data_IF_517987102347
#
_entry.id   IF_517987102347
#
_cell.length_a   1.000
_cell.length_b   1.000
_cell.length_c   1.000
_cell.angle_alpha   90.00
_cell.angle_beta   90.00
_cell.angle_gamma   90.00
#
_symmetry.space_group_name_H-M   'P 1'
#
loop_
_entity.id
_entity.type
_entity.pdbx_description
1 polymer ?
#
# COMPACT_ATOMS: atom_id res chain seq x y z
N UNK A 1 -54.24 -38.01 -22.94
CA UNK A 1 -52.77 -37.87 -23.18
C UNK A 1 -52.09 -38.67 -21.92
N UNK A 2 -51.35 -40.02 -22.16
CA UNK A 2 -50.64 -41.22 -21.52
C UNK A 2 -50.38 -40.24 -19.94
N UNK A 3 -50.12 -41.09 -18.65
CA UNK A 3 -49.17 -40.30 -17.84
C UNK A 3 -47.92 -40.55 -18.01
N UNK A 4 -47.08 -41.58 -18.40
CA UNK A 4 -45.64 -41.23 -19.28
C UNK A 4 -45.17 -40.14 -19.59
N UNK A 5 -46.17 -39.65 -20.47
CA UNK A 5 -45.24 -38.26 -21.01
C UNK A 5 -44.99 -37.00 -20.35
N UNK A 6 -46.21 -37.32 -18.86
CA UNK A 6 -46.20 -35.69 -18.01
C UNK A 6 -44.76 -35.96 -17.06
N UNK A 7 -44.52 -37.11 -16.85
CA UNK A 7 -43.15 -37.50 -16.18
C UNK A 7 -41.95 -37.46 -16.59
N UNK A 8 -42.05 -37.63 -18.12
CA UNK A 8 -40.50 -37.07 -18.61
C UNK A 8 -40.37 -35.84 -19.10
N UNK A 9 -41.57 -34.70 -19.06
CA UNK A 9 -41.73 -33.28 -18.80
C UNK A 9 -40.81 -32.83 -17.49
N UNK A 10 -41.46 -33.33 -16.71
CA UNK A 10 -41.29 -33.05 -15.38
C UNK A 10 -40.12 -33.22 -14.67
N UNK A 11 -39.11 -34.25 -15.46
CA UNK A 11 -38.00 -35.11 -14.87
C UNK A 11 -37.17 -34.10 -15.83
N UNK A 12 -37.20 -33.21 -16.77
CA UNK A 12 -36.25 -32.58 -17.59
C UNK A 12 -36.47 -31.06 -16.85
N UNK A 13 -37.62 -30.54 -17.01
CA UNK A 13 -37.78 -29.29 -15.57
C UNK A 13 -37.03 -29.59 -14.99
N UNK A 14 -37.44 -30.89 -13.97
CA UNK A 14 -35.90 -30.63 -12.66
C UNK A 14 -34.68 -30.44 -13.03
N UNK A 15 -34.05 -31.54 -14.38
CA UNK A 15 -32.86 -31.67 -14.33
C UNK A 15 -32.37 -30.47 -14.63
N UNK A 16 -33.49 -29.59 -15.97
CA UNK A 16 -32.54 -28.02 -16.39
C UNK A 16 -32.43 -27.36 -15.00
N UNK A 17 -33.63 -27.16 -14.25
CA UNK A 17 -33.43 -26.25 -12.57
C UNK A 17 -31.88 -26.44 -11.85
N UNK A 18 -31.98 -28.54 -11.33
CA UNK A 18 -30.47 -28.68 -10.92
C UNK A 18 -29.33 -28.22 -12.29
N UNK A 19 -29.46 -28.07 -13.05
CA UNK A 19 -28.34 -27.44 -13.50
C UNK A 19 -28.34 -25.98 -13.57
N UNK A 20 -28.77 -25.46 -13.25
CA UNK A 20 -28.71 -23.81 -13.36
C UNK A 20 -28.62 -23.47 -11.42
N UNK A 21 -29.09 -24.25 -10.76
CA UNK A 21 -28.84 -24.21 -9.30
C UNK A 21 -26.78 -24.55 -9.23
N UNK A 22 -27.05 -25.84 -10.15
CA UNK A 22 -25.31 -26.07 -10.20
C UNK A 22 -24.55 -24.92 -10.66
N UNK A 23 -24.78 -24.27 -11.82
CA UNK A 23 -23.83 -23.34 -12.33
C UNK A 23 -23.83 -22.23 -11.68
N UNK A 24 -25.11 -21.64 -10.41
CA UNK A 24 -25.32 -20.50 -9.88
C UNK A 24 -24.18 -20.82 -8.70
N UNK A 25 -24.09 -21.91 -8.23
CA UNK A 25 -23.22 -22.34 -6.60
C UNK A 25 -22.16 -22.12 -7.37
N UNK A 26 -21.44 -22.86 -8.53
CA UNK A 26 -20.57 -22.66 -9.14
C UNK A 26 -19.37 -21.37 -9.41
N UNK A 27 -20.65 -20.31 -9.85
CA UNK A 27 -20.42 -18.98 -9.69
C UNK A 27 -20.39 -17.82 -8.59
N UNK A 28 -20.98 -18.05 -7.65
CA UNK A 28 -20.46 -18.09 -6.10
C UNK A 28 -19.38 -18.49 -5.59
N UNK A 29 -19.03 -19.86 -5.65
CA UNK A 29 -17.93 -20.77 -5.42
C UNK A 29 -17.01 -19.50 -5.69
N UNK A 30 -16.88 -19.41 -6.87
CA UNK A 30 -15.75 -18.90 -7.88
C UNK A 30 -15.62 -17.12 -7.75
N UNK A 31 -16.56 -16.77 -7.29
CA UNK A 31 -16.75 -15.32 -6.95
C UNK A 31 -16.48 -15.16 -5.48
N UNK A 32 -16.46 -15.99 -4.80
CA UNK A 32 -15.91 -16.14 -3.44
C UNK A 32 -14.56 -16.20 -2.97
N UNK A 33 -13.60 -17.38 -3.56
CA UNK A 33 -12.59 -17.37 -4.14
C UNK A 33 -12.12 -16.21 -4.48
N UNK A 34 -12.46 -15.83 -5.54
CA UNK A 34 -11.62 -14.40 -6.01
C UNK A 34 -11.66 -13.45 -5.01
N UNK A 35 -12.76 -12.99 -4.42
CA UNK A 35 -12.65 -11.95 -3.35
C UNK A 35 -11.66 -12.55 -2.12
N UNK A 36 -12.01 -14.09 -1.39
CA UNK A 36 -10.77 -14.48 -0.44
C UNK A 36 -9.16 -14.16 -0.63
N UNK A 37 -9.18 -14.48 -2.24
CA UNK A 37 -7.55 -14.38 -2.66
C UNK A 37 -7.21 -13.08 -2.80
N UNK A 38 -7.92 -11.82 -3.31
CA UNK A 38 -7.96 -10.95 -3.34
C UNK A 38 -8.47 -10.06 -2.36
N UNK A 39 -8.61 -10.26 -1.28
CA UNK A 39 -9.24 -9.70 -0.65
C UNK A 39 -8.42 -8.33 -0.36
N UNK A 40 -7.56 -8.25 0.54
CA UNK A 40 -6.53 -6.78 0.50
C UNK A 40 -6.59 -6.15 -0.64
N UNK A 41 -6.07 -6.97 -2.06
CA UNK A 41 -6.08 -5.50 -3.15
C UNK A 41 -7.67 -5.12 -3.54
N UNK A 42 -8.68 -5.72 -2.88
CA UNK A 42 -10.29 -5.31 -3.15
C UNK A 42 -10.28 -4.21 -2.25
N UNK A 43 -9.69 -4.50 -1.18
CA UNK A 43 -9.69 -3.67 0.63
C UNK A 43 -9.28 -2.63 0.24
N UNK A 44 -7.79 -2.46 -0.21
CA UNK A 44 -7.36 -1.10 -0.60
C UNK A 44 -7.73 -0.47 -1.68
N UNK A 45 -8.44 -0.96 -2.72
CA UNK A 45 -8.74 -0.21 -3.60
C UNK A 45 -10.40 0.48 -3.22
N UNK A 46 -11.15 -0.34 -2.69
CA UNK A 46 -11.93 0.34 -1.97
C UNK A 46 -12.08 1.50 -1.10
N UNK A 47 -10.77 1.71 0.22
CA UNK A 47 -10.50 2.81 0.54
C UNK A 47 -9.86 3.95 -0.47
N UNK A 48 -8.89 3.39 -1.14
CA UNK A 48 -8.57 4.45 -2.29
C UNK A 48 -9.50 5.11 -3.06
N UNK A 49 -11.00 4.63 -3.27
CA UNK A 49 -11.99 4.89 -3.93
C UNK A 49 -12.74 5.74 -3.42
N UNK A 50 -13.05 5.44 -2.35
CA UNK A 50 -14.55 5.66 -1.42
C UNK A 50 -14.11 6.27 0.15
N UNK A 51 -13.14 5.53 0.73
CA UNK A 51 -12.88 6.33 1.95
C UNK A 51 -11.48 7.56 2.62
N UNK A 52 -10.96 7.95 1.56
CA UNK A 52 -9.48 8.59 1.21
C UNK A 52 -10.33 9.98 1.35
N UNK A 53 -9.94 11.18 2.39
CA UNK A 53 -10.14 12.24 1.68
C UNK A 53 -9.87 12.67 0.40
N UNK A 54 -10.08 14.10 -0.36
CA UNK A 54 -9.68 14.60 -1.59
C UNK A 54 -8.95 15.34 -1.15
N UNK A 55 -7.90 15.50 -2.14
CA UNK A 55 -6.85 16.43 -1.71
C UNK A 55 -6.53 16.69 -3.97
N UNK A 56 -6.09 18.13 -3.81
CA UNK A 56 -5.15 18.52 -4.96
C UNK A 56 -3.80 18.67 -4.75
N UNK A 57 -3.12 18.43 -5.89
CA UNK A 57 -1.55 18.80 -6.15
C UNK A 57 -1.47 20.20 -5.13
N UNK A 58 -0.29 20.06 -4.53
CA UNK A 58 0.01 21.20 -3.96
C UNK A 58 -0.67 21.97 -2.20
N UNK A 59 -2.16 20.82 -2.16
CA UNK A 59 -2.88 21.29 -1.03
C UNK A 59 -1.94 20.72 0.47
N UNK A 60 -1.63 21.74 1.36
CA UNK A 60 -1.30 21.23 2.98
C UNK A 60 -2.20 20.01 3.13
N UNK A 61 -0.98 18.89 3.63
CA UNK A 61 -1.62 18.25 4.56
C UNK A 61 -1.64 18.25 6.14
N UNK A 62 -2.13 18.21 7.21
CA UNK A 62 -2.54 17.80 8.25
C UNK A 62 -2.11 16.63 9.08
N UNK A 63 -1.70 16.74 9.57
CA UNK A 63 -2.17 15.32 10.95
C UNK A 63 -3.11 15.00 11.62
N UNK A 64 -4.00 14.11 11.23
CA UNK A 64 -5.37 13.85 12.15
C UNK A 64 -4.89 13.31 13.65
N UNK A 65 -6.22 13.59 13.91
CA UNK A 65 -6.35 13.19 15.39
C UNK A 65 -5.94 11.87 15.90
N UNK A 66 -6.13 10.69 14.94
CA UNK A 66 -6.14 9.24 14.75
C UNK A 66 -4.48 9.14 14.96
N UNK A 67 -3.55 10.27 14.12
CA UNK A 67 -2.53 10.04 14.16
C UNK A 67 -1.44 11.04 15.73
N UNK A 68 -2.55 11.68 15.97
CA UNK A 68 -2.26 12.34 17.70
C UNK A 68 -2.55 12.21 19.03
N UNK A 69 -3.63 11.45 18.83
CA UNK A 69 -4.39 11.11 20.22
C UNK A 69 -4.17 9.76 20.50
N UNK A 70 -2.84 8.81 19.77
CA UNK A 70 -3.00 7.94 20.38
C UNK A 70 -2.17 8.08 21.96
N UNK A 71 -3.24 7.31 22.94
CA UNK A 71 -2.97 7.14 24.63
C UNK A 71 -1.03 6.96 24.78
N UNK A 72 -0.55 6.54 23.93
CA UNK A 72 1.01 6.13 23.78
C UNK A 72 1.47 7.53 23.98
N UNK A 73 2.62 7.98 24.10
CA UNK A 73 2.88 8.86 24.37
C UNK A 73 4.47 8.31 23.36
N UNK A 74 3.97 7.58 22.18
CA UNK A 74 4.86 7.23 21.21
C UNK A 74 5.19 8.40 20.20
N UNK A 75 6.47 8.54 20.53
CA UNK A 75 7.30 9.94 19.83
C UNK A 75 7.29 10.10 18.46
N UNK A 76 6.88 8.97 17.99
CA UNK A 76 7.10 8.92 15.98
C UNK A 76 6.34 8.11 15.39
N UNK A 77 5.58 8.83 14.53
CA UNK A 77 4.39 8.43 13.61
C UNK A 77 5.49 8.08 11.85
N UNK A 78 5.40 6.72 11.98
CA UNK A 78 5.89 5.63 11.02
C UNK A 78 5.71 6.53 9.66
N UNK A 79 6.18 7.25 8.66
CA UNK A 79 6.26 7.41 7.39
C UNK A 79 7.07 6.59 6.56
N UNK A 80 6.37 6.04 5.31
CA UNK A 80 6.69 5.08 4.55
C UNK A 80 7.77 5.42 3.48
N UNK A 81 8.71 4.82 3.18
CA UNK A 81 9.20 5.38 1.65
C UNK A 81 9.46 4.61 1.04
N UNK A 82 9.13 4.70 -0.87
CA UNK A 82 8.92 3.99 -1.94
C UNK A 82 10.42 3.37 -2.14
N UNK A 83 10.83 2.58 -2.28
CA UNK A 83 12.27 1.78 -2.61
C UNK A 83 11.99 0.86 -4.30
N UNK A 84 12.90 0.93 -4.97
CA UNK A 84 12.85 -0.10 -6.33
C UNK A 84 13.85 -0.32 -6.57
N UNK A 85 14.54 -1.46 -7.69
CA UNK A 85 15.26 -2.56 -8.20
C UNK A 85 16.20 -0.94 -8.77
N UNK A 86 17.70 -0.95 -8.37
CA UNK A 86 18.46 -0.54 -9.15
C UNK A 86 18.18 -0.53 -10.49
N UNK A 87 18.73 0.61 -11.09
CA UNK A 87 18.96 0.44 -12.83
C UNK A 87 19.92 -0.34 -13.28
N UNK A 88 20.27 -1.30 -14.28
CA UNK A 88 21.72 -1.47 -14.82
C UNK A 88 22.91 -0.40 -14.88
N UNK A 89 22.11 1.12 -15.14
CA UNK A 89 23.29 1.81 -15.25
C UNK A 89 23.52 2.73 -14.18
N UNK A 90 22.79 2.44 -13.18
CA UNK A 90 23.23 2.62 -11.68
C UNK A 90 23.98 1.86 -11.03
N UNK A 91 23.97 0.50 -11.18
CA UNK A 91 25.23 -0.68 -10.65
C UNK A 91 26.13 -0.18 -11.48
N UNK A 92 26.27 -0.18 -12.58
CA UNK A 92 27.44 -0.12 -13.02
C UNK A 92 28.74 1.60 -12.69
N UNK A 93 27.28 2.26 -12.29
CA UNK A 93 28.48 3.76 -12.16
C UNK A 93 28.83 3.93 -10.69
N UNK A 94 28.36 2.55 -10.27
CA UNK A 94 29.04 2.15 -8.50
C UNK A 94 30.49 1.63 -8.90
N UNK A 95 31.61 2.61 -8.56
CA UNK A 95 33.07 2.11 -8.85
C UNK A 95 33.57 0.96 -8.02
N UNK A 96 33.21 1.14 -6.33
CA UNK A 96 33.78 0.40 -5.52
C UNK A 96 33.02 -0.54 -5.42
N UNK A 97 32.48 -0.95 -5.86
CA UNK A 97 31.52 -2.25 -5.66
C UNK A 97 32.21 -3.50 -6.54
N UNK A 98 32.09 -4.40 -5.48
CA UNK A 98 32.87 -6.22 -6.02
C UNK A 98 32.21 -6.64 -7.25
N UNK A 99 33.26 -7.62 -8.23
CA UNK A 99 32.32 -8.21 -8.83
C UNK A 99 31.15 -9.19 -8.97
N UNK A 100 31.55 -10.10 -7.77
CA UNK A 100 29.88 -10.71 -7.18
C UNK A 100 28.97 -9.80 -6.15
N UNK A 101 28.77 -8.98 -5.80
CA UNK A 101 27.99 -7.72 -5.32
C UNK A 101 27.52 -7.31 -6.54
N UNK A 102 28.17 -6.66 -7.59
CA UNK A 102 27.36 -6.31 -8.86
C UNK A 102 26.68 -7.10 -9.52
N UNK A 103 27.34 -8.74 -9.82
CA UNK A 103 26.55 -9.72 -10.15
C UNK A 103 25.10 -10.01 -9.00
N UNK A 104 25.27 -10.31 -8.23
CA UNK A 104 24.09 -9.79 -7.44
C UNK A 104 22.86 -8.66 -7.75
N UNK A 105 23.18 -7.75 -7.58
CA UNK A 105 22.50 -6.44 -7.95
C UNK A 105 21.87 -6.48 -9.39
N UNK A 106 22.74 -7.06 -10.28
CA UNK A 106 22.24 -7.17 -11.98
C UNK A 106 21.21 -8.03 -11.57
N UNK A 107 21.16 -9.33 -10.86
CA UNK A 107 20.54 -10.48 -11.03
C UNK A 107 18.99 -9.57 -10.24
N UNK A 108 18.90 -9.08 -9.46
CA UNK A 108 17.75 -8.22 -9.01
C UNK A 108 17.70 -7.20 -9.82
N UNK A 109 18.10 -6.43 -10.60
CA UNK A 109 17.26 -5.63 -11.65
C UNK A 109 16.64 -5.92 -12.93
N UNK A 110 17.40 -7.14 -13.32
CA UNK A 110 17.16 -8.09 -14.57
C UNK A 110 15.61 -9.08 -13.98
N UNK A 111 15.47 -8.90 -12.83
CA UNK A 111 14.31 -9.80 -12.25
C UNK A 111 13.08 -9.10 -12.94
N UNK A 112 12.17 -9.67 -13.53
CA UNK A 112 11.11 -8.70 -14.09
C UNK A 112 9.64 -9.06 -12.50
N UNK A 113 10.47 -9.83 -11.79
CA UNK A 113 9.02 -9.58 -10.28
C UNK A 113 9.76 -8.79 -9.39
N UNK A 114 11.00 -8.30 -9.14
CA UNK A 114 11.88 -6.89 -8.35
C UNK A 114 10.71 -5.55 -9.15
N UNK A 115 10.52 -5.61 -7.78
CA UNK A 115 9.36 -4.52 -8.32
C UNK A 115 9.19 -3.15 -7.31
N UNK A 116 9.02 -1.99 -7.72
CA UNK A 116 9.07 -1.13 -6.46
C UNK A 116 7.77 -1.17 -5.51
N UNK A 117 7.75 -0.60 -4.48
CA UNK A 117 7.17 -1.10 -3.42
C UNK A 117 7.71 -0.18 -1.96
N UNK A 118 6.61 0.11 -1.60
CA UNK A 118 6.70 1.38 -0.20
C UNK A 118 7.06 -0.08 0.77
N UNK A 119 8.02 1.15 1.86
CA UNK A 119 8.32 0.29 2.85
C UNK A 119 8.66 1.07 4.17
N UNK A 120 9.19 0.37 4.94
CA UNK A 120 9.46 1.47 6.58
C UNK A 120 11.31 1.68 6.43
N UNK A 121 11.73 2.30 6.93
CA UNK A 121 13.24 3.13 6.28
C UNK A 121 13.26 4.06 7.47
N UNK A 122 12.81 3.55 8.99
CA UNK A 122 13.31 4.63 9.88
C UNK A 122 13.31 6.33 9.74
N UNK A 123 11.74 6.54 9.02
CA UNK A 123 11.20 7.52 8.21
C UNK A 123 9.98 8.02 9.23
N UNK A 124 10.06 9.17 10.07
CA UNK A 124 9.14 9.51 11.15
C UNK A 124 8.33 10.66 11.02
N UNK A 125 7.16 11.09 11.36
CA UNK A 125 7.10 12.68 11.80
C UNK A 125 7.41 12.33 13.27
N UNK A 126 8.22 13.33 13.98
CA UNK A 126 8.16 13.66 15.23
C UNK A 126 6.73 13.87 16.00
N UNK A 127 6.28 13.53 16.70
CA UNK A 127 5.46 13.95 17.25
C UNK A 127 5.29 15.09 18.53
N UNK A 128 6.51 14.67 19.26
CA UNK A 128 7.06 15.98 20.21
C UNK A 128 7.31 17.26 19.52
N UNK A 129 8.14 17.34 18.26
CA UNK A 129 7.97 18.43 17.53
C UNK A 129 6.78 18.97 16.86
N UNK A 130 5.98 18.35 16.67
CA UNK A 130 4.50 18.51 16.66
C UNK A 130 3.90 19.34 17.69
N UNK A 131 3.87 18.63 18.69
CA UNK A 131 3.24 19.22 20.10
C UNK A 131 4.17 20.54 19.96
N UNK A 132 5.15 20.77 20.45
CA UNK A 132 6.30 22.00 21.00
C UNK A 132 6.28 23.03 20.16
N UNK A 133 5.94 22.87 18.23
CA UNK A 133 5.70 24.01 17.57
C UNK A 133 4.50 24.29 17.28
N UNK A 134 3.49 23.23 18.06
CA UNK A 134 2.12 23.31 17.23
C UNK A 134 1.64 23.08 15.72
N UNK A 135 2.54 22.40 14.74
CA UNK A 135 2.46 22.77 13.72
C UNK A 135 1.48 21.47 12.83
N UNK A 136 1.11 21.50 12.88
CA UNK A 136 0.43 19.91 12.64
C UNK A 136 0.41 19.41 10.73
N UNK A 137 0.69 20.11 9.97
CA UNK A 137 1.38 20.20 8.57
C UNK A 137 2.11 19.23 8.49
N UNK A 138 1.98 17.98 7.85
CA UNK A 138 2.85 16.62 7.86
C UNK A 138 3.97 16.82 6.64
N UNK A 139 3.03 17.81 5.52
CA UNK A 139 3.32 18.04 4.39
C UNK A 139 2.49 17.97 3.42
N UNK A 140 2.95 18.62 1.89
CA UNK A 140 1.97 18.79 1.12
C UNK A 140 2.18 18.08 -0.10
N UNK A 141 0.75 17.73 -0.54
CA UNK A 141 0.11 16.50 -1.12
C UNK A 141 0.34 16.28 -2.91
N UNK A 142 1.17 15.37 -3.02
CA UNK A 142 1.62 15.18 -4.27
C UNK A 142 0.62 14.42 -4.89
N UNK A 143 0.25 13.49 -4.86
CA UNK A 143 -0.84 12.05 -5.03
C UNK A 143 -1.03 11.01 -3.85
N UNK A 144 -2.18 10.49 -4.65
CA UNK A 144 -2.50 9.06 -3.90
C UNK A 144 -2.20 7.98 -4.49
N UNK A 145 -1.44 7.35 -4.20
CA UNK A 145 -1.05 6.04 -4.52
C UNK A 145 -1.61 4.78 -4.07
N UNK A 146 -1.97 3.56 -4.93
CA UNK A 146 -2.15 2.30 -4.93
C UNK A 146 -0.82 1.47 -5.18
N UNK A 147 -0.59 1.17 -4.34
CA UNK A 147 1.17 0.49 -4.41
C UNK A 147 1.30 -0.94 -3.27
N UNK A 148 2.48 -1.45 -3.90
CA UNK A 148 2.74 -2.52 -2.82
C UNK A 148 3.15 -2.20 -1.50
N UNK A 149 2.92 -2.83 -0.47
CA UNK A 149 3.37 -2.31 0.92
C UNK A 149 4.30 -3.77 1.68
N UNK A 150 5.61 -3.82 2.21
CA UNK A 150 6.18 -4.20 3.02
C UNK A 150 6.04 -3.95 3.93
N UNK A 151 5.34 -4.73 4.84
CA UNK A 151 5.46 -4.22 6.39
C UNK A 151 6.00 -4.53 7.16
N UNK A 152 6.81 -3.71 8.05
CA UNK A 152 7.87 -4.53 9.20
C UNK A 152 7.77 -5.94 10.04
N UNK A 153 8.70 -6.00 9.83
CA UNK A 153 8.66 -7.97 10.24
C UNK A 153 8.14 -8.69 9.58
N UNK A 154 7.47 -8.49 8.11
CA UNK A 154 6.23 -9.01 7.41
C UNK A 154 7.48 -9.27 5.71
N UNK A 155 7.69 -11.00 5.86
CA UNK A 155 8.38 -11.44 4.34
C UNK A 155 6.97 -11.10 3.34
N UNK A 156 5.65 -11.05 3.63
CA UNK A 156 4.84 -10.57 2.50
C UNK A 156 4.46 -9.11 2.07
N UNK A 157 4.55 -9.36 1.01
CA UNK A 157 4.02 -8.29 0.42
C UNK A 157 2.74 -7.66 -0.13
N UNK A 158 1.53 -7.24 0.65
CA UNK A 158 0.78 -6.60 0.68
C UNK A 158 0.16 -5.25 -0.47
N UNK A 159 -0.95 -4.72 -0.77
CA UNK A 159 -1.58 -3.62 -1.47
C UNK A 159 -2.06 -2.56 -0.24
N UNK A 160 -1.52 -1.51 -0.65
CA UNK A 160 -2.46 -0.41 0.32
C UNK A 160 -2.83 1.01 -0.47
N UNK A 161 -2.95 1.58 0.18
CA UNK A 161 -3.33 3.12 -0.57
C UNK A 161 -2.69 4.00 0.58
N UNK A 162 -2.15 5.01 0.17
CA UNK A 162 -1.08 5.90 0.64
C UNK A 162 -1.41 7.64 -0.20
N UNK A 163 -0.84 8.14 0.66
CA UNK A 163 -0.95 9.70 0.09
C UNK A 163 0.55 9.99 0.13
N UNK A 164 0.97 10.26 -1.11
CA UNK A 164 2.59 10.39 -1.88
C UNK A 164 2.70 11.82 -0.97
N UNK A 165 3.23 12.21 0.10
CA UNK A 165 3.65 13.97 0.02
C UNK A 165 5.03 14.43 0.05
N UNK A 166 5.39 15.65 -0.16
CA UNK A 166 6.68 16.55 0.21
C UNK A 166 6.62 16.64 1.60
N UNK A 167 7.06 15.97 2.22
CA UNK A 167 6.96 15.88 3.88
C UNK A 167 7.94 18.02 4.19
N UNK A 168 7.16 17.88 5.57
CA UNK A 168 7.56 19.25 6.03
C UNK A 168 8.76 19.16 6.82
N UNK A 169 9.71 19.61 6.26
CA UNK A 169 11.08 19.44 7.35
C UNK A 169 11.28 19.63 8.99
N UNK A 170 10.43 20.53 8.89
CA UNK A 170 10.10 20.59 10.81
C UNK A 170 9.90 19.79 11.35
N UNK A 171 8.80 18.97 10.94
CA UNK A 171 8.33 17.58 11.60
C UNK A 171 8.93 16.05 11.12
N UNK A 172 9.14 16.15 9.63
CA UNK A 172 9.29 14.78 9.79
C UNK A 172 11.43 14.63 9.77
N UNK A 173 11.34 13.53 10.07
CA UNK A 173 12.80 12.73 10.45
C UNK A 173 13.12 12.13 9.60
N UNK A 174 14.21 11.66 8.98
CA UNK A 174 14.72 10.24 7.77
C UNK A 174 15.91 10.33 8.92
N UNK A 175 16.42 9.06 9.20
CA UNK A 175 17.40 8.75 9.99
C UNK A 175 17.71 6.96 8.91
N UNK A 176 18.66 7.37 7.65
CA UNK A 176 18.34 6.44 7.05
C UNK A 176 19.81 5.67 6.78
N UNK A 177 20.00 4.25 7.09
CA UNK A 177 21.04 3.85 6.96
C UNK A 177 20.54 3.13 5.43
N UNK A 178 21.60 2.85 5.22
CA UNK A 178 21.88 1.59 3.37
C UNK A 178 21.59 0.32 4.00
N UNK A 179 22.01 0.06 5.02
CA UNK A 179 22.23 -1.41 5.46
C UNK A 179 20.45 -1.54 5.46
N UNK A 180 19.28 -0.81 5.84
CA UNK A 180 18.31 -1.21 5.72
C UNK A 180 17.44 -1.49 4.50
N UNK A 181 18.02 -0.88 3.46
CA UNK A 181 17.58 -1.56 2.33
C UNK A 181 17.84 -3.22 1.63
N UNK A 182 17.28 -3.86 1.26
CA UNK A 182 17.57 -5.04 0.47
C UNK A 182 18.31 -4.95 -0.66
N UNK A 183 19.13 -6.21 -0.72
CA UNK A 183 19.93 -6.05 -1.85
C UNK A 183 19.63 -5.73 -3.05
N UNK A 184 20.34 -4.75 -4.04
CA UNK A 184 19.97 -4.15 -5.25
C UNK A 184 18.89 -3.35 -5.67
N UNK A 185 18.26 -2.79 -4.05
CA UNK A 185 16.88 -1.73 -3.99
C UNK A 185 17.94 -0.36 -3.74
N UNK A 186 17.20 0.75 -4.25
CA UNK A 186 17.52 2.24 -4.16
C UNK A 186 16.43 2.80 -3.73
N UNK A 187 16.41 4.02 -3.41
CA UNK A 187 15.24 5.14 -3.04
C UNK A 187 14.43 5.27 -4.25
N UNK A 188 13.30 5.41 -4.16
CA UNK A 188 12.71 5.60 -5.74
C UNK A 188 12.42 7.46 -5.58
N UNK A 189 12.18 8.02 -4.87
CA UNK A 189 11.55 9.46 -4.90
C UNK A 189 12.66 9.71 -3.33
N UNK A 190 11.98 11.23 -3.62
CA UNK A 190 12.32 12.26 -2.34
C UNK A 190 10.73 12.11 -1.22
N UNK A 191 9.80 11.62 -2.14
CA UNK A 191 8.30 11.93 -1.38
C UNK A 191 8.52 11.03 -0.04
N UNK A 192 7.45 11.00 1.30
CA UNK A 192 6.86 10.06 2.09
C UNK A 192 5.30 9.91 1.97
N UNK A 193 5.48 8.53 2.41
CA UNK A 193 4.10 8.00 1.81
C UNK A 193 3.37 7.87 3.30
N UNK A 194 2.13 8.38 3.21
CA UNK A 194 1.97 8.09 4.72
C UNK A 194 0.37 8.03 4.74
N UNK A 195 -0.38 6.73 5.23
CA UNK A 195 -2.22 6.15 5.77
C UNK A 195 -2.97 7.51 5.61
N UNK A 196 -3.74 7.27 4.29
CA UNK A 196 -4.78 8.06 4.55
C UNK A 196 -5.59 8.29 5.52
N UNK A 197 -5.52 7.84 6.67
CA UNK A 197 -6.51 7.49 7.74
C UNK A 197 -5.45 8.64 8.70
N UNK A 198 -4.44 8.87 8.51
CA UNK A 198 -3.30 9.63 9.43
C UNK A 198 -3.02 10.90 8.83
N UNK A 199 -3.57 11.33 8.04
CA UNK A 199 -3.73 12.75 6.83
C UNK A 199 -4.91 12.94 6.77
N UNK A 200 -5.24 14.72 6.91
CA UNK A 200 -6.73 15.54 6.94
C UNK A 200 -6.00 16.77 6.36
N UNK A 201 -7.32 17.26 5.60
CA UNK A 201 -6.81 18.68 5.05
C UNK A 201 -7.48 19.85 6.11
N UNK A 202 -8.09 19.32 6.96
CA UNK A 202 -8.32 20.37 8.42
C UNK A 202 -7.16 20.57 9.20
N UNK A 203 -7.04 21.65 9.68
CA UNK A 203 -6.30 21.87 11.00
C UNK A 203 -6.79 21.50 12.20
N UNK A 204 -6.01 20.53 12.63
CA UNK A 204 -6.21 19.54 13.61
C UNK A 204 -5.83 20.71 14.97
N UNK A 205 -6.65 20.84 15.80
CA UNK A 205 -6.10 21.58 17.36
C UNK A 205 -5.48 20.44 18.21
N UNK A 206 -4.41 20.63 18.91
CA UNK A 206 -3.74 19.93 19.94
C UNK A 206 -3.92 20.89 20.88
N UNK A 207 -4.59 19.80 21.69
CA UNK A 207 -5.56 20.72 22.87
C UNK A 207 -4.27 20.43 23.96
#
# INVERSE_FOLDING_TARGET
MPLNQLSAVNQSKKRKLLMRSGYAAIIFLAAGLLIFFNFNKLYAAYIYTFKTEKFERGDKVYASNALIDTKSKETVVAALRMIRPMTEKEIKDIIMMSRDQRMRFLKVARNPNSKPYVTYLMSYFDTKEIYKTKITVIGEYETKSFTRLRPLNQNKIIYGTFYALKPNKKTYRFQFSDAELPEGYTLADSLVYVDPFFATNKITSIK
#
